data_IF_950687503422
#
_entry.id   IF_950687503422
#
_cell.length_a   1.000
_cell.length_b   1.000
_cell.length_c   1.000
_cell.angle_alpha   90.00
_cell.angle_beta   90.00
_cell.angle_gamma   90.00
#
_symmetry.space_group_name_H-M   'P 1'
#
loop_
_entity.id
_entity.type
_entity.pdbx_description
1 polymer ?
#
# COMPACT_ATOMS: atom_id res chain seq x y z
N UNK A 1 -23.08 -17.22 -8.01
CA UNK A 1 -23.22 -16.62 -6.40
C UNK A 1 -23.14 -15.13 -6.84
N UNK A 2 -23.38 -13.74 -6.69
CA UNK A 2 -23.49 -12.79 -6.78
C UNK A 2 -21.86 -12.40 -6.64
N UNK A 3 -20.84 -11.51 -7.02
CA UNK A 3 -19.59 -10.98 -6.90
C UNK A 3 -19.97 -9.69 -6.01
N UNK A 4 -20.63 -9.24 -5.80
CA UNK A 4 -21.36 -8.44 -4.64
C UNK A 4 -21.20 -9.37 -3.41
N UNK A 5 -21.85 -10.33 -3.34
CA UNK A 5 -21.97 -11.04 -1.93
C UNK A 5 -20.82 -12.04 -1.71
N UNK A 6 -20.16 -12.20 -2.58
CA UNK A 6 -18.83 -12.98 -2.25
C UNK A 6 -17.72 -11.65 -1.52
N UNK A 7 -17.72 -10.89 -2.38
CA UNK A 7 -17.17 -9.62 -1.98
C UNK A 7 -17.10 -9.38 -0.49
N UNK A 8 -18.38 -9.21 -0.61
CA UNK A 8 -19.12 -8.74 1.28
C UNK A 8 -18.99 -10.25 2.15
N UNK A 9 -18.81 -11.00 2.16
CA UNK A 9 -18.24 -12.33 2.93
C UNK A 9 -16.88 -12.17 3.18
N UNK A 10 -16.07 -11.95 2.59
CA UNK A 10 -14.59 -11.24 2.56
C UNK A 10 -14.13 -10.62 3.49
N UNK A 11 -14.88 -9.55 3.22
CA UNK A 11 -14.84 -8.29 3.97
C UNK A 11 -15.20 -8.40 5.27
N UNK A 12 -16.47 -9.28 5.73
CA UNK A 12 -17.00 -9.51 6.99
C UNK A 12 -15.78 -10.69 7.53
N UNK A 13 -15.05 -11.77 6.99
CA UNK A 13 -13.90 -12.21 7.44
C UNK A 13 -12.51 -11.36 7.80
N UNK A 14 -12.64 -10.53 7.41
CA UNK A 14 -11.30 -9.36 7.77
C UNK A 14 -11.56 -8.62 8.72
N UNK A 15 -13.20 -8.30 8.98
CA UNK A 15 -13.11 -6.92 9.65
C UNK A 15 -14.11 -7.74 11.18
N UNK A 16 -14.52 -9.33 11.12
CA UNK A 16 -14.96 -9.30 12.37
C UNK A 16 -14.15 -10.33 13.31
N UNK A 17 -12.66 -11.19 13.03
CA UNK A 17 -11.48 -11.14 13.93
C UNK A 17 -11.22 -9.61 14.67
N UNK A 18 -11.09 -8.55 13.63
CA UNK A 18 -11.03 -7.30 14.83
C UNK A 18 -12.07 -6.85 15.52
N UNK A 19 -12.86 -6.88 15.29
CA UNK A 19 -14.24 -6.33 15.86
C UNK A 19 -14.60 -7.19 17.09
N UNK A 20 -14.19 -8.48 17.12
CA UNK A 20 -14.38 -9.85 17.88
C UNK A 20 -13.34 -9.26 19.46
N UNK A 21 -12.11 -9.01 18.70
CA UNK A 21 -10.34 -8.75 19.56
C UNK A 21 -11.20 -7.60 20.30
N UNK A 22 -11.39 -6.72 19.48
CA UNK A 22 -11.89 -5.31 20.11
C UNK A 22 -12.91 -5.44 21.61
N UNK A 23 -13.63 -6.04 20.72
CA UNK A 23 -15.14 -6.37 21.90
C UNK A 23 -14.28 -6.95 23.48
N UNK A 24 -13.37 -8.02 23.35
CA UNK A 24 -12.45 -8.88 24.48
C UNK A 24 -11.85 -7.53 25.11
N UNK A 25 -11.06 -6.58 24.50
CA UNK A 25 -9.95 -5.53 25.40
C UNK A 25 -10.82 -4.31 25.46
N UNK A 26 -11.99 -4.23 25.38
CA UNK A 26 -12.99 -3.46 26.12
C UNK A 26 -13.50 -4.04 27.11
N UNK A 27 -13.83 -5.50 27.35
CA UNK A 27 -14.30 -6.39 28.99
C UNK A 27 -13.31 -6.48 29.51
N UNK A 28 -12.00 -6.63 28.94
CA UNK A 28 -11.03 -7.39 30.18
C UNK A 28 -9.75 -6.08 30.10
N UNK A 29 -9.26 -4.96 29.32
CA UNK A 29 -7.68 -3.97 29.84
C UNK A 29 -8.60 -3.20 29.74
N UNK A 30 -9.34 -2.05 28.37
CA UNK A 30 -9.75 -1.03 28.21
C UNK A 30 -11.12 -0.96 28.58
N UNK A 31 -12.03 -0.26 29.39
CA UNK A 31 -13.20 -0.17 29.62
C UNK A 31 -13.58 0.90 28.50
N UNK A 32 -14.22 0.91 27.64
CA UNK A 32 -15.00 2.54 27.01
C UNK A 32 -16.20 2.49 27.34
N UNK A 33 -16.29 4.43 27.36
CA UNK A 33 -17.71 4.55 27.46
C UNK A 33 -18.58 4.08 26.65
N UNK A 34 -20.50 3.77 26.78
CA UNK A 34 -20.90 3.06 25.95
C UNK A 34 -21.21 3.65 24.59
N UNK A 35 -21.00 5.13 24.51
CA UNK A 35 -20.99 6.50 23.61
C UNK A 35 -20.03 5.74 21.92
N UNK A 36 -19.00 5.47 23.39
CA UNK A 36 -17.66 5.17 21.94
C UNK A 36 -18.30 3.34 21.69
N UNK A 37 -18.26 2.33 22.25
CA UNK A 37 -18.34 0.97 22.36
C UNK A 37 -19.42 1.18 20.54
N UNK A 38 -21.20 2.10 20.95
CA UNK A 38 -21.83 2.07 19.94
C UNK A 38 -21.09 2.60 18.42
N UNK A 39 -20.76 3.52 18.52
CA UNK A 39 -19.98 3.90 17.80
C UNK A 39 -18.89 3.65 16.81
N UNK A 40 -18.48 2.45 17.67
CA UNK A 40 -17.16 1.34 16.88
C UNK A 40 -18.26 0.46 16.09
N UNK A 41 -19.15 -0.18 16.78
CA UNK A 41 -20.19 -0.84 16.15
C UNK A 41 -20.53 -0.65 15.36
N UNK A 42 -21.19 0.62 15.21
CA UNK A 42 -21.61 1.23 14.13
C UNK A 42 -20.82 1.61 12.85
N UNK A 43 -19.26 1.77 13.33
CA UNK A 43 -18.19 1.82 12.34
C UNK A 43 -18.18 0.69 11.48
N UNK A 44 -17.75 -0.58 12.04
CA UNK A 44 -17.62 -1.70 12.07
C UNK A 44 -18.98 -2.19 10.71
N UNK A 45 -20.06 -2.02 10.88
CA UNK A 45 -21.16 -1.81 9.78
C UNK A 45 -21.29 -0.94 8.71
N UNK A 46 -20.85 0.28 9.03
CA UNK A 46 -20.70 1.07 7.45
C UNK A 46 -19.46 0.60 7.04
N UNK A 47 -17.91 0.16 7.44
CA UNK A 47 -17.04 0.39 6.56
C UNK A 47 -17.14 -1.24 5.92
N UNK A 48 -17.84 -2.42 6.36
CA UNK A 48 -18.13 -3.58 6.13
C UNK A 48 -19.12 -3.09 4.49
N UNK A 49 -20.11 -2.81 4.36
CA UNK A 49 -20.55 -1.64 3.25
C UNK A 49 -19.88 -1.46 2.57
N UNK A 50 -19.39 -0.23 3.38
CA UNK A 50 -18.70 0.76 2.40
C UNK A 50 -16.99 0.37 1.67
N UNK A 51 -16.56 -0.33 2.25
CA UNK A 51 -15.73 -1.46 2.08
C UNK A 51 -15.43 -2.57 1.00
N UNK A 52 -16.94 -3.13 0.81
CA UNK A 52 -17.67 -4.06 0.04
C UNK A 52 -18.00 -3.15 -1.36
N UNK A 53 -18.20 -2.16 -1.47
CA UNK A 53 -18.58 -1.02 -2.23
C UNK A 53 -17.29 -0.99 -3.26
N UNK A 54 -16.44 -0.28 -2.48
CA UNK A 54 -15.14 0.48 -3.02
C UNK A 54 -14.35 -0.67 -3.54
N UNK A 55 -14.20 -1.80 -3.06
CA UNK A 55 -13.35 -2.74 -3.70
C UNK A 55 -14.03 -3.42 -4.90
N UNK A 56 -15.12 -3.66 -5.11
CA UNK A 56 -15.77 -4.11 -6.35
C UNK A 56 -15.69 -3.00 -7.21
N UNK A 57 -15.94 -1.64 -7.03
CA UNK A 57 -14.91 -0.82 -7.99
C UNK A 57 -13.68 -1.00 -8.45
N UNK A 58 -12.66 -1.27 -7.22
CA UNK A 58 -11.48 -1.72 -7.28
C UNK A 58 -11.34 -2.60 -8.75
N UNK A 59 -11.66 -3.74 -8.77
CA UNK A 59 -11.68 -4.83 -9.16
C UNK A 59 -12.05 -4.57 -10.82
N UNK A 60 -13.55 -3.78 -10.85
CA UNK A 60 -14.24 -3.49 -12.22
C UNK A 60 -13.46 -2.21 -12.62
N UNK A 61 -12.65 -1.35 -11.87
CA UNK A 61 -12.56 -0.11 -12.84
C UNK A 61 -10.69 -0.20 -12.54
N UNK A 62 -10.28 0.36 -11.21
CA UNK A 62 -8.85 0.30 -11.20
C UNK A 62 -8.22 -0.95 -11.86
N UNK A 63 -8.31 -2.14 -11.43
CA UNK A 63 -7.07 -3.53 -11.67
C UNK A 63 -7.52 -3.47 -13.54
N UNK A 64 -8.24 -3.54 -14.32
CA UNK A 64 -7.76 -3.27 -15.66
C UNK A 64 -7.69 -1.99 -15.96
N UNK A 65 -7.28 -0.89 -15.60
CA UNK A 65 -6.80 0.00 -16.05
C UNK A 65 -5.01 -0.30 -15.64
N UNK A 66 -5.25 -0.61 -14.21
CA UNK A 66 -3.49 -1.04 -14.08
C UNK A 66 -3.10 -1.74 -14.95
N UNK A 67 -3.72 -3.52 -15.45
CA UNK A 67 -3.42 -4.20 -16.61
C UNK A 67 -2.81 -3.88 -17.75
N UNK A 68 -3.56 -2.89 -17.95
CA UNK A 68 -3.41 -2.39 -19.22
C UNK A 68 -2.68 -0.72 -19.39
N UNK A 69 -2.24 -0.49 -18.53
CA UNK A 69 -1.21 0.73 -18.58
C UNK A 69 0.16 -0.15 -18.43
N UNK A 70 0.16 -1.39 -17.56
CA UNK A 70 1.19 -2.24 -17.78
C UNK A 70 1.57 -2.66 -18.40
N UNK A 71 0.09 -3.25 -19.50
CA UNK A 71 0.81 -4.04 -20.61
C UNK A 71 1.62 -2.69 -22.15
N UNK A 72 1.02 -2.15 -22.17
CA UNK A 72 0.99 -0.16 -22.87
C UNK A 72 2.45 -0.03 -22.38
N UNK A 73 3.35 -0.25 -21.28
CA UNK A 73 4.68 0.27 -20.86
C UNK A 73 5.40 -0.34 -21.47
N UNK A 74 5.35 -1.85 -21.35
CA UNK A 74 5.98 -2.94 -21.34
C UNK A 74 6.17 -2.84 -22.69
N UNK A 75 5.08 -2.93 -23.85
CA UNK A 75 4.80 -2.93 -24.76
C UNK A 75 5.91 -1.76 -25.70
N UNK A 76 5.93 -0.21 -24.80
CA UNK A 76 6.74 0.68 -25.55
C UNK A 76 8.17 0.47 -25.63
N UNK A 77 8.71 -0.78 -25.14
CA UNK A 77 10.01 -0.68 -25.25
C UNK A 77 11.67 0.01 -25.11
N UNK A 78 10.95 0.95 -24.71
CA UNK A 78 11.56 2.47 -24.74
C UNK A 78 11.88 2.54 -22.68
N UNK A 79 12.85 2.40 -22.42
CA UNK A 79 13.32 2.37 -20.82
C UNK A 79 12.63 3.86 -20.00
N UNK A 80 13.24 4.57 -20.53
CA UNK A 80 12.63 6.45 -20.16
C UNK A 80 11.40 6.23 -20.09
N UNK A 81 10.30 5.64 -21.17
CA UNK A 81 8.68 6.31 -20.67
C UNK A 81 8.80 5.15 -19.64
N UNK A 82 9.13 3.61 -19.91
CA UNK A 82 8.99 3.03 -18.16
C UNK A 82 9.46 3.34 -17.13
N UNK A 83 10.86 4.31 -16.71
CA UNK A 83 10.92 4.94 -15.96
C UNK A 83 9.91 6.22 -15.03
N UNK A 84 9.24 7.12 -16.21
CA UNK A 84 9.08 8.38 -15.71
C UNK A 84 7.17 7.66 -15.94
N UNK A 85 7.04 6.88 -16.31
CA UNK A 85 5.73 6.48 -16.32
C UNK A 85 5.28 5.91 -14.90
N UNK A 86 6.36 5.06 -14.48
CA UNK A 86 6.33 4.66 -13.01
C UNK A 86 6.28 5.44 -12.31
N UNK A 87 7.03 6.07 -11.87
CA UNK A 87 7.70 7.42 -11.47
C UNK A 87 5.96 7.71 -11.21
N UNK A 88 5.50 8.99 -12.13
CA UNK A 88 4.96 9.76 -12.06
C UNK A 88 3.47 8.55 -11.64
N UNK A 89 3.37 7.15 -12.23
CA UNK A 89 1.87 6.39 -11.62
C UNK A 89 1.83 6.72 -9.92
N UNK A 90 3.48 5.90 -9.77
CA UNK A 90 3.71 5.75 -8.13
C UNK A 90 3.24 6.89 -7.21
N UNK A 91 4.10 8.05 -8.04
CA UNK A 91 3.54 9.54 -6.74
C UNK A 91 2.32 9.81 -6.89
N UNK A 92 0.97 9.34 -8.16
CA UNK A 92 -0.12 9.67 -8.05
C UNK A 92 -0.95 8.90 -7.63
N UNK A 93 -0.57 7.27 -7.49
CA UNK A 93 -1.40 6.44 -6.89
C UNK A 93 -1.16 6.51 -5.27
N UNK A 94 0.14 7.21 -4.64
CA UNK A 94 0.01 7.28 -3.25
C UNK A 94 -0.30 8.04 -3.00
N UNK A 95 -0.43 9.34 -4.06
CA UNK A 95 -1.27 11.08 -3.19
C UNK A 95 -2.70 10.28 -3.27
N UNK A 96 -3.13 9.83 -4.00
CA UNK A 96 -4.72 8.97 -4.10
C UNK A 96 -5.23 8.07 -2.82
N UNK A 97 -4.04 7.96 -2.29
CA UNK A 97 -4.45 6.45 -1.27
C UNK A 97 -5.15 7.55 0.49
N UNK A 98 -6.36 7.01 0.61
CA UNK A 98 -7.10 7.69 1.67
C UNK A 98 -6.06 7.47 3.13
N UNK A 99 -5.92 6.50 2.92
CA UNK A 99 -5.43 5.86 4.69
C UNK A 99 -3.85 6.52 4.70
N UNK A 100 -3.03 7.15 3.72
CA UNK A 100 -2.18 8.20 3.82
C UNK A 100 -2.54 9.29 4.25
N UNK A 101 -3.78 10.08 4.13
CA UNK A 101 -3.95 11.15 4.39
C UNK A 101 -4.50 11.22 5.68
N UNK A 102 -4.69 9.99 5.95
CA UNK A 102 -5.56 10.10 7.73
C UNK A 102 -4.62 9.64 8.24
N UNK A 103 -3.52 8.72 8.07
CA UNK A 103 -2.20 9.28 8.97
C UNK A 103 -1.28 10.09 8.93
N UNK A 104 -1.20 11.06 7.97
CA UNK A 104 -0.35 12.33 7.97
C UNK A 104 -0.66 13.47 8.62
N UNK A 105 -2.48 13.39 8.74
CA UNK A 105 -3.03 13.97 9.45
C UNK A 105 -3.00 14.04 10.90
N UNK A 106 -3.31 12.66 11.17
CA UNK A 106 -2.56 12.15 12.92
C UNK A 106 -1.66 12.65 13.45
N UNK A 107 -0.03 12.13 12.07
CA UNK A 107 1.40 12.27 12.78
C UNK A 107 1.65 14.29 12.59
N UNK A 108 0.34 15.18 11.89
CA UNK A 108 0.57 16.45 12.38
C UNK A 108 -0.17 16.75 13.25
N UNK A 109 -1.02 16.52 13.89
CA UNK A 109 -1.60 16.59 15.08
C UNK A 109 -0.76 16.11 16.44
N UNK A 110 -0.07 14.90 16.55
CA UNK A 110 0.51 14.33 17.23
C UNK A 110 1.85 15.17 17.47
N UNK A 111 2.57 15.56 16.09
CA UNK A 111 3.91 16.80 16.25
C UNK A 111 3.99 17.96 16.26
N UNK A 112 2.39 18.45 16.58
CA UNK A 112 2.15 19.88 16.92
C UNK A 112 2.60 20.49 15.73
N UNK A 113 2.54 20.22 14.14
CA UNK A 113 2.86 20.45 13.02
C UNK A 113 4.55 20.34 12.88
N UNK A 114 5.16 19.55 13.63
CA UNK A 114 6.52 19.34 13.72
C UNK A 114 7.12 18.41 11.95
N UNK A 115 5.56 17.57 11.65
CA UNK A 115 5.41 17.25 10.31
C UNK A 115 4.34 17.40 10.19
N UNK A 116 4.24 18.44 9.16
CA UNK A 116 3.46 18.56 8.30
C UNK A 116 2.45 17.24 7.48
N UNK A 117 1.14 17.33 7.25
CA UNK A 117 0.50 16.93 6.72
C UNK A 117 0.95 16.73 5.19
N UNK A 118 1.14 17.24 4.55
CA UNK A 118 1.59 17.74 2.87
C UNK A 118 3.46 17.11 2.99
N UNK A 119 3.78 17.16 3.64
CA UNK A 119 4.86 16.77 3.67
C UNK A 119 5.99 15.49 3.88
N UNK A 120 4.92 15.09 4.85
CA UNK A 120 5.00 14.06 4.63
C UNK A 120 3.79 12.71 3.64
N UNK A 121 2.56 13.27 3.24
CA UNK A 121 2.39 13.00 1.76
C UNK A 121 3.47 12.40 0.82
N UNK A 122 3.87 13.75 0.54
CA UNK A 122 5.00 14.21 -0.71
C UNK A 122 6.24 13.34 -0.91
N UNK A 123 6.42 12.61 0.83
CA UNK A 123 7.58 12.24 0.66
C UNK A 123 7.64 10.72 0.59
N UNK A 124 6.65 10.26 1.14
CA UNK A 124 6.12 8.72 1.06
C UNK A 124 5.66 8.66 -0.48
N UNK A 125 5.17 9.77 -1.85
CA UNK A 125 4.31 9.44 -2.98
C UNK A 125 5.88 9.48 -3.27
N UNK A 126 7.13 10.73 -3.37
CA UNK A 126 8.34 9.61 -3.79
C UNK A 126 9.03 8.96 -4.28
N UNK A 127 8.79 8.30 -2.40
CA UNK A 127 9.39 6.61 -2.32
C UNK A 127 8.85 5.64 -2.86
N UNK A 128 7.33 5.82 -2.79
CA UNK A 128 6.89 4.91 -3.84
C UNK A 128 6.87 4.94 -5.57
N UNK A 129 6.62 6.10 -5.71
CA UNK A 129 7.37 6.43 -7.63
C UNK A 129 8.63 5.75 -7.66
N UNK A 130 9.61 6.45 -6.64
CA UNK A 130 10.89 5.96 -7.00
C UNK A 130 11.26 4.09 -6.78
N UNK A 131 10.38 3.19 -5.92
CA UNK A 131 10.99 2.27 -5.50
C UNK A 131 9.64 1.35 -6.46
N UNK A 132 8.81 2.06 -7.22
CA UNK A 132 7.77 1.52 -8.22
C UNK A 132 8.44 1.63 -9.29
N UNK A 133 10.09 2.44 -10.25
CA UNK A 133 10.46 2.46 -10.84
C UNK A 133 11.35 0.76 -10.62
N UNK A 134 12.42 1.15 -9.54
CA UNK A 134 13.19 -0.33 -8.92
C UNK A 134 12.23 -1.42 -9.42
N UNK A 135 11.25 -1.52 -8.66
CA UNK A 135 10.47 -2.87 -9.05
C UNK A 135 9.99 -2.95 -10.74
N UNK A 136 9.72 -2.23 -11.17
CA UNK A 136 9.43 -2.31 -13.09
C UNK A 136 10.81 -2.35 -13.27
N UNK A 137 12.20 -1.89 -13.33
CA UNK A 137 13.38 -2.68 -13.73
C UNK A 137 13.72 -3.94 -13.29
N UNK A 138 13.46 -3.97 -12.05
CA UNK A 138 13.56 -5.44 -11.36
C UNK A 138 12.83 -6.68 -12.51
N UNK A 139 12.00 -6.10 -12.83
CA UNK A 139 10.62 -7.84 -13.53
C UNK A 139 11.55 -7.20 -15.23
N UNK A 140 11.69 -5.99 -15.79
CA UNK A 140 12.39 -5.81 -17.19
C UNK A 140 13.44 -7.11 -17.11
N UNK A 141 14.74 -6.55 -16.07
CA UNK A 141 15.72 -7.05 -16.01
C UNK A 141 15.97 -8.46 -15.14
N UNK A 142 14.74 -9.38 -15.19
CA UNK A 142 14.79 -10.53 -14.49
C UNK A 142 15.64 -10.84 -13.40
N UNK A 143 16.18 -9.74 -11.82
CA UNK A 143 16.29 -9.15 -10.88
C UNK A 143 16.09 -10.29 -9.73
N UNK A 144 17.11 -10.91 -9.45
CA UNK A 144 16.15 -11.72 -8.01
C UNK A 144 15.29 -10.91 -6.72
N UNK A 145 14.69 -10.97 -6.49
CA UNK A 145 13.65 -10.29 -5.37
C UNK A 145 14.58 -10.20 -4.15
N UNK A 146 15.32 -11.19 -3.85
CA UNK A 146 15.76 -11.36 -2.60
C UNK A 146 17.00 -10.71 -2.63
N UNK A 147 17.88 -10.25 -3.54
CA UNK A 147 18.96 -9.18 -3.42
C UNK A 147 18.51 -7.64 -3.55
N UNK A 148 17.46 -7.96 -3.88
CA UNK A 148 16.72 -6.11 -3.86
C UNK A 148 16.24 -6.09 -2.82
N UNK A 149 15.68 -7.13 -1.61
CA UNK A 149 15.17 -7.01 -0.45
C UNK A 149 16.15 -7.06 0.54
N UNK A 150 17.11 -7.53 0.72
CA UNK A 150 18.22 -7.66 1.35
C UNK A 150 18.55 -6.26 1.17
N UNK A 151 18.92 -5.81 0.08
CA UNK A 151 19.81 -4.32 0.16
C UNK A 151 18.98 -3.35 0.83
N UNK A 152 17.72 -3.55 0.13
CA UNK A 152 16.85 -2.30 0.99
C UNK A 152 16.47 -2.91 2.60
N UNK A 153 16.37 -3.44 2.86
CA UNK A 153 16.50 -3.85 4.49
C UNK A 153 17.80 -3.61 5.11
N UNK A 154 18.33 -4.01 4.45
CA UNK A 154 20.05 -3.65 4.67
C UNK A 154 20.41 -1.90 5.61
N UNK A 155 20.12 -1.52 4.61
CA UNK A 155 19.62 0.07 3.91
C UNK A 155 18.68 0.61 5.36
N UNK A 156 17.45 0.02 5.30
CA UNK A 156 16.10 0.63 6.64
C UNK A 156 17.25 -0.23 7.96
N UNK A 157 17.94 -1.09 8.34
CA UNK A 157 18.29 -1.19 9.08
C UNK A 157 19.33 -0.59 10.00
N UNK A 158 20.59 0.01 8.70
CA UNK A 158 21.14 0.47 9.39
C UNK A 158 21.10 1.93 9.81
N UNK A 159 19.92 2.36 8.53
CA UNK A 159 19.11 4.18 9.09
C UNK A 159 18.57 4.02 10.22
N UNK A 160 17.18 3.08 10.57
CA UNK A 160 17.22 2.71 12.36
C UNK A 160 18.03 3.69 13.07
N UNK A 161 18.88 2.83 13.27
CA UNK A 161 20.30 2.88 13.93
C UNK A 161 20.44 4.31 14.90
N UNK A 162 20.22 5.45 13.26
CA UNK A 162 20.57 6.58 13.35
C UNK A 162 19.45 7.74 13.31
N UNK A 163 18.19 7.13 13.46
CA UNK A 163 16.80 7.63 13.21
C UNK A 163 16.28 7.89 15.00
N UNK A 164 15.50 8.45 15.40
CA UNK A 164 14.53 8.41 16.62
C UNK A 164 13.47 7.15 16.58
N UNK A 165 12.87 7.44 17.60
CA UNK A 165 11.36 6.09 17.61
C UNK A 165 10.91 6.61 17.11
N UNK A 166 10.36 8.13 16.84
CA UNK A 166 8.86 8.44 16.61
C UNK A 166 8.75 8.38 15.03
N UNK A 167 10.48 9.00 14.19
CA UNK A 167 10.63 8.67 13.13
C UNK A 167 10.07 7.26 12.19
N UNK A 168 10.84 6.05 13.05
CA UNK A 168 10.55 5.18 12.99
C UNK A 168 9.92 4.45 12.86
N UNK A 169 8.99 4.52 14.03
CA UNK A 169 6.90 4.51 14.25
C UNK A 169 6.54 4.84 13.15
N UNK A 170 6.79 6.26 12.69
CA UNK A 170 5.78 7.25 11.59
C UNK A 170 6.72 6.29 10.11
N UNK A 171 7.35 5.75 10.02
CA UNK A 171 8.19 5.33 8.64
C UNK A 171 7.40 3.90 8.48
N UNK A 172 7.37 3.14 10.04
CA UNK A 172 6.38 1.69 9.19
C UNK A 172 4.96 1.84 9.11
N UNK A 173 4.51 2.55 10.67
CA UNK A 173 2.71 3.07 9.88
C UNK A 173 2.90 3.82 8.71
N UNK A 174 3.52 4.52 7.95
CA UNK A 174 3.64 5.17 6.68
C UNK A 174 3.23 4.10 5.63
N UNK A 175 4.18 2.88 5.69
CA UNK A 175 4.21 2.03 4.62
C UNK A 175 3.15 1.27 5.01
N UNK A 176 2.76 0.57 6.52
CA UNK A 176 1.28 0.27 6.42
C UNK A 176 -0.02 1.03 5.82
N UNK A 177 0.19 2.12 5.76
CA UNK A 177 -1.05 3.06 5.58
C UNK A 177 -1.07 3.12 4.02
N UNK A 178 0.44 3.11 3.57
CA UNK A 178 -0.07 2.86 1.75
C UNK A 178 -0.38 1.24 1.32
N UNK A 179 -0.48 0.33 2.18
CA UNK A 179 -0.68 -0.94 1.51
C UNK A 179 -2.15 -1.04 1.68
N UNK A 180 -3.04 0.05 1.38
CA UNK A 180 -4.22 0.77 1.42
C UNK A 180 -5.07 -0.22 0.55
N UNK A 181 -6.46 -0.16 0.36
CA UNK A 181 -7.10 -0.70 -0.85
C UNK A 181 -7.02 -0.13 -1.94
N UNK A 182 -6.92 1.13 -2.17
CA UNK A 182 -6.12 1.29 -3.49
C UNK A 182 -5.16 1.24 -3.87
N UNK A 183 -3.87 1.86 -3.29
CA UNK A 183 -2.43 1.60 -4.36
C UNK A 183 -2.00 -0.02 -4.37
N UNK A 184 -2.18 -0.74 -3.55
CA UNK A 184 -1.67 -2.05 -4.22
C UNK A 184 -2.72 -2.91 -5.05
N UNK A 185 -3.72 -2.99 -4.64
CA UNK A 185 -4.74 -2.97 -6.29
C UNK A 185 -3.61 -3.09 -7.24
N UNK A 186 -3.56 -1.88 -7.73
CA UNK A 186 -3.37 -0.71 -8.93
C UNK A 186 -1.79 -1.18 -8.94
N UNK A 187 -0.67 -1.50 -8.65
CA UNK A 187 0.42 -1.65 -8.30
C UNK A 187 0.96 -3.53 -8.62
N UNK A 188 -0.25 -3.91 -7.81
CA UNK A 188 -0.53 -5.84 -8.14
C UNK A 188 -1.15 -5.64 -9.85
N UNK A 189 -1.99 -5.23 -10.12
CA UNK A 189 -2.20 -5.09 -11.33
C UNK A 189 -1.58 -4.41 -12.31
N UNK A 190 -1.09 -3.80 -12.36
CA UNK A 190 0.25 -3.30 -13.22
C UNK A 190 1.21 -3.69 -13.56
N UNK A 191 1.94 -4.34 -12.40
CA UNK A 191 2.72 -5.64 -12.17
C UNK A 191 2.35 -6.59 -12.97
N UNK A 192 1.27 -7.07 -12.47
CA UNK A 192 0.42 -8.51 -13.55
C UNK A 192 0.79 -8.13 -15.40
N UNK A 193 0.52 -7.24 -15.25
CA UNK A 193 0.45 -6.10 -16.98
C UNK A 193 1.71 -6.20 -17.20
N UNK A 194 2.49 -6.04 -16.71
CA UNK A 194 4.19 -5.61 -17.23
C UNK A 194 4.62 -7.50 -17.64
N UNK A 195 4.68 -7.86 -16.32
CA UNK A 195 4.97 -9.51 -16.60
C UNK A 195 4.10 -10.67 -17.17
N UNK A 196 3.40 -10.39 -17.89
CA UNK A 196 2.00 -10.70 -18.65
C UNK A 196 2.98 -10.76 -20.03
N UNK A 197 3.57 -10.27 -20.03
CA UNK A 197 4.65 -10.11 -21.80
C UNK A 197 5.79 -11.01 -21.95
N UNK A 198 6.02 -11.23 -20.40
CA UNK A 198 7.16 -12.52 -20.48
C UNK A 198 6.63 -13.89 -20.72
N UNK A 199 7.48 -14.79 -21.32
CA UNK A 199 6.53 -16.11 -21.36
C UNK A 199 6.56 -17.27 -20.59
N UNK A 200 7.04 -16.86 -19.33
CA UNK A 200 7.31 -18.11 -18.31
C UNK A 200 6.47 -17.50 -17.41
N UNK A 201 4.93 -18.09 -17.42
CA UNK A 201 3.86 -17.55 -16.52
C UNK A 201 4.08 -17.94 -15.13
N UNK A 202 4.76 -18.81 -14.61
CA UNK A 202 5.32 -19.08 -13.07
C UNK A 202 5.53 -17.54 -12.08
N UNK A 203 6.57 -16.91 -13.08
CA UNK A 203 7.20 -16.04 -12.33
C UNK A 203 6.48 -14.76 -12.23
N UNK A 204 5.50 -14.92 -13.11
CA UNK A 204 4.27 -13.29 -12.59
C UNK A 204 3.87 -13.43 -11.32
N UNK A 205 3.66 -14.58 -10.12
CA UNK A 205 2.85 -14.06 -9.06
C UNK A 205 4.31 -13.34 -8.13
N UNK A 206 5.33 -14.04 -8.10
CA UNK A 206 6.57 -14.01 -7.56
C UNK A 206 6.72 -12.16 -8.11
N UNK A 207 6.86 -12.08 -9.28
CA UNK A 207 7.15 -10.45 -9.99
C UNK A 207 6.21 -9.34 -9.30
N UNK A 208 4.45 -9.98 -9.05
CA UNK A 208 3.55 -9.08 -8.71
C UNK A 208 3.58 -8.70 -7.05
N UNK A 209 3.67 -10.06 -6.38
CA UNK A 209 3.86 -9.55 -4.84
C UNK A 209 5.90 -9.03 -4.69
N UNK A 210 6.40 -9.32 -5.37
CA UNK A 210 7.73 -8.92 -5.40
C UNK A 210 7.80 -6.90 -5.14
N UNK A 211 7.06 -6.74 -6.19
CA UNK A 211 6.50 -5.49 -6.48
C UNK A 211 5.90 -4.80 -5.55
N UNK A 212 5.21 -5.25 -4.79
CA UNK A 212 4.30 -4.60 -3.60
C UNK A 212 5.71 -4.59 -2.26
N UNK A 213 6.44 -6.23 -2.15
CA UNK A 213 7.60 -5.73 -1.46
C UNK A 213 8.27 -4.42 -1.19
N UNK A 214 8.84 -4.02 -2.61
CA UNK A 214 10.09 -3.23 -3.11
C UNK A 214 9.29 -1.69 -2.65
N UNK A 215 8.38 -1.64 -2.94
CA UNK A 215 7.24 -0.40 -3.23
C UNK A 215 7.27 -0.07 -1.65
N UNK A 216 6.47 -1.02 -0.46
CA UNK A 216 6.13 -0.56 0.79
C UNK A 216 7.98 -0.54 1.75
N UNK A 217 8.94 -1.55 1.20
CA UNK A 217 10.18 -1.00 1.93
C UNK A 217 10.91 0.84 1.16
N UNK A 218 10.39 0.83 0.21
CA UNK A 218 10.70 2.19 -0.06
C UNK A 218 10.22 3.14 0.53
N UNK A 219 9.11 3.44 0.88
CA UNK A 219 8.49 4.16 1.71
C UNK A 219 9.06 4.01 3.32
N UNK A 220 9.18 3.14 3.80
CA UNK A 220 10.34 2.93 5.40
C UNK A 220 11.36 3.34 4.63
N UNK A 221 11.97 3.23 4.18
CA UNK A 221 13.14 4.26 3.24
C UNK A 221 13.37 5.93 3.05
N UNK A 222 12.18 5.68 2.48
CA UNK A 222 11.72 7.55 1.77
C UNK A 222 11.56 8.18 3.50
N UNK A 223 11.16 7.53 4.41
CA UNK A 223 10.83 8.56 5.47
C UNK A 223 11.74 8.51 6.86
N UNK A 224 12.87 7.08 6.84
CA UNK A 224 13.64 7.57 7.59
C UNK A 224 14.69 8.77 6.58
N UNK A 225 14.89 8.93 5.50
CA UNK A 225 16.27 9.89 5.04
C UNK A 225 15.55 10.83 5.09
#
# INVERSE_FOLDING_TARGET
MNALTEKFKNVLYAILPVTIIVTILHFTVTPFSPVVLFRFYLGAVLISGGLTLFLTGVDLGVEPIGQQMGREMARSNRLWVIVIASLVLGFFISIAEPALHVLAAQVDLVTDGAISKTSLIVIVSGGIGALLVLGVLRIVYNLPLYRILTVLYALIFILVIFTSDIFTAIAFDASGATTGAFAVPFIFALSLGISAMKRDSKASEKDSFGMVSIVSAGVILMVLL
#
